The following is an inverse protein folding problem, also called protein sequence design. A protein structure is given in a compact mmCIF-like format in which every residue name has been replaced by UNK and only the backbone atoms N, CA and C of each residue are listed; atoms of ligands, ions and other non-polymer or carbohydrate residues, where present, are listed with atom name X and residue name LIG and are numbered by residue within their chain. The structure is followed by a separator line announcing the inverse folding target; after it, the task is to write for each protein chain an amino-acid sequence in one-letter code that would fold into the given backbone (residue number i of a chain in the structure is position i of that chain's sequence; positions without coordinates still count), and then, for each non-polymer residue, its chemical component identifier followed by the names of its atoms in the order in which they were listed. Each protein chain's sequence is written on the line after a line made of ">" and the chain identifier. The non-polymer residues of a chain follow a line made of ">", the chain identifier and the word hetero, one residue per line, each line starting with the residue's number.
data_IF_247317106401
#
_entry.id   IF_247317106401
#
_cell.length_a   1.000
_cell.length_b   1.000
_cell.length_c   1.000
_cell.angle_alpha   90.00
_cell.angle_beta   90.00
_cell.angle_gamma   90.00
#
_symmetry.space_group_name_H-M   'P 1'
#
loop_
_entity.id
_entity.type
_entity.pdbx_description
1 polymer ?
#
# COMPACT_ATOMS: atom_id res chain seq x y z
N UNK A 1 6.89 -3.68 -73.69
CA UNK A 1 7.64 -4.53 -72.71
C UNK A 1 6.84 -4.80 -71.71
N UNK A 2 5.78 -5.17 -71.03
CA UNK A 2 5.36 -6.14 -70.90
C UNK A 2 6.12 -6.55 -69.34
N UNK A 3 5.54 -6.68 -67.93
CA UNK A 3 5.98 -7.09 -66.93
C UNK A 3 4.51 -7.31 -66.16
N UNK A 4 4.46 -8.68 -65.90
CA UNK A 4 3.11 -8.68 -65.50
C UNK A 4 2.54 -8.67 -63.99
N UNK A 5 1.66 -8.57 -63.59
CA UNK A 5 1.00 -8.75 -61.89
C UNK A 5 0.70 -10.05 -61.75
N UNK A 6 1.08 -10.92 -60.94
CA UNK A 6 0.56 -12.47 -60.60
C UNK A 6 -0.11 -11.76 -59.55
N UNK A 7 -1.62 -12.21 -59.74
CA UNK A 7 -2.25 -12.53 -58.42
C UNK A 7 -2.59 -14.01 -57.79
N UNK A 8 -2.26 -13.77 -57.18
CA UNK A 8 -2.76 -15.22 -56.10
C UNK A 8 -3.29 -15.13 -55.51
N UNK A 9 -5.07 -16.21 -56.32
CA UNK A 9 -6.34 -16.46 -55.81
C UNK A 9 -6.04 -17.49 -54.02
N UNK A 10 -6.09 -17.26 -53.02
CA UNK A 10 -6.71 -18.07 -51.84
C UNK A 10 -7.86 -18.55 -52.02
N UNK A 11 -7.86 -19.39 -51.90
CA UNK A 11 -9.96 -20.07 -52.10
C UNK A 11 -9.96 -19.89 -49.74
N UNK A 12 -10.35 -19.51 -49.27
CA UNK A 12 -11.26 -19.68 -48.35
C UNK A 12 -12.36 -20.46 -48.54
N UNK A 13 -12.27 -21.91 -47.49
CA UNK A 13 -13.23 -23.21 -47.51
C UNK A 13 -13.90 -22.51 -46.41
N UNK A 14 -15.18 -22.01 -46.32
CA UNK A 14 -15.90 -21.50 -45.35
C UNK A 14 -16.76 -23.52 -44.52
N UNK A 15 -15.91 -23.60 -43.84
CA UNK A 15 -16.79 -24.90 -42.73
C UNK A 15 -18.16 -24.41 -42.03
N UNK A 16 -19.28 -24.24 -42.09
CA UNK A 16 -20.45 -24.03 -41.52
C UNK A 16 -20.70 -25.37 -41.00
N UNK A 17 -20.51 -25.87 -39.31
CA UNK A 17 -20.90 -26.70 -39.39
C UNK A 17 -22.54 -26.41 -38.11
N UNK A 18 -23.49 -27.17 -38.97
CA UNK A 18 -24.75 -27.02 -37.77
C UNK A 18 -24.47 -27.94 -36.24
N UNK A 19 -24.84 -27.14 -35.18
CA UNK A 19 -24.96 -27.95 -34.05
C UNK A 19 -26.13 -27.84 -33.67
N UNK A 20 -26.58 -29.25 -34.14
CA UNK A 20 -28.09 -29.76 -33.70
C UNK A 20 -27.49 -31.56 -33.65
N UNK A 21 -26.88 -31.72 -32.21
CA UNK A 21 -26.80 -32.74 -31.76
C UNK A 21 -26.05 -33.14 -30.78
N UNK A 22 -25.83 -31.62 -29.57
CA UNK A 22 -25.22 -32.20 -27.97
C UNK A 22 -26.48 -32.49 -27.46
N UNK A 23 -26.46 -33.68 -26.59
CA UNK A 23 -27.66 -34.18 -25.69
C UNK A 23 -27.62 -32.65 -24.47
N UNK A 24 -28.70 -32.32 -23.80
CA UNK A 24 -28.87 -31.62 -22.96
C UNK A 24 -27.94 -31.97 -21.75
N UNK A 25 -26.86 -31.33 -21.04
CA UNK A 25 -26.68 -31.74 -19.82
C UNK A 25 -27.46 -31.09 -18.36
N UNK A 26 -28.19 -32.46 -17.69
CA UNK A 26 -28.58 -32.29 -16.80
C UNK A 26 -28.07 -31.59 -15.58
N UNK A 27 -28.76 -30.65 -15.57
CA UNK A 27 -28.32 -29.40 -14.69
C UNK A 27 -29.41 -30.19 -13.26
N UNK A 28 -28.14 -31.16 -12.30
CA UNK A 28 -28.47 -31.27 -10.90
C UNK A 28 -28.78 -29.86 -10.41
N UNK A 29 -29.37 -29.19 -10.29
CA UNK A 29 -29.79 -28.45 -8.91
C UNK A 29 -29.03 -28.77 -7.68
N UNK A 30 -27.69 -29.08 -7.58
CA UNK A 30 -26.91 -28.45 -6.45
C UNK A 30 -26.59 -27.24 -6.30
N UNK A 31 -27.67 -26.42 -5.36
CA UNK A 31 -27.08 -25.38 -4.66
C UNK A 31 -26.14 -25.85 -3.67
N UNK A 32 -24.85 -25.10 -4.45
CA UNK A 32 -23.63 -25.22 -3.73
C UNK A 32 -24.11 -23.73 -2.68
N UNK A 33 -23.99 -24.40 -1.49
CA UNK A 33 -23.76 -23.24 -0.27
C UNK A 33 -22.44 -22.95 -0.66
N UNK A 34 -22.45 -21.58 -1.22
CA UNK A 34 -21.26 -20.87 -1.11
C UNK A 34 -21.11 -20.34 0.65
N UNK A 35 -20.81 -21.15 1.41
CA UNK A 35 -20.51 -20.27 2.73
C UNK A 35 -20.11 -19.33 2.93
N UNK A 36 -21.15 -18.19 2.75
CA UNK A 36 -20.11 -16.88 2.80
C UNK A 36 -19.30 -16.97 3.90
N UNK A 37 -18.30 -17.60 4.12
CA UNK A 37 -17.33 -17.06 4.74
C UNK A 37 -16.94 -15.39 4.67
N UNK A 38 -17.89 -14.52 5.40
CA UNK A 38 -17.32 -12.98 5.39
C UNK A 38 -15.66 -13.09 6.14
N UNK A 39 -13.98 -12.81 5.50
CA UNK A 39 -13.55 -12.68 5.58
C UNK A 39 -13.29 -11.80 6.61
N UNK A 40 -13.07 -11.93 7.80
CA UNK A 40 -12.84 -11.46 9.35
C UNK A 40 -11.38 -10.97 8.70
N UNK A 41 -10.82 -9.83 9.03
CA UNK A 41 -9.73 -9.02 9.65
C UNK A 41 -8.88 -9.72 10.50
N UNK A 42 -8.15 -10.57 10.31
CA UNK A 42 -7.22 -10.90 11.41
C UNK A 42 -7.36 -9.88 12.46
N UNK A 43 -7.96 -10.01 13.86
CA UNK A 43 -8.24 -9.16 15.40
C UNK A 43 -6.62 -8.85 15.44
N UNK A 44 -6.03 -7.68 14.99
CA UNK A 44 -5.29 -7.10 15.01
C UNK A 44 -5.45 -5.78 15.69
N UNK A 45 -6.02 -6.00 17.08
CA UNK A 45 -6.33 -4.90 17.65
C UNK A 45 -5.29 -4.74 19.36
N UNK A 46 -4.20 -4.16 18.89
CA UNK A 46 -3.32 -3.76 19.95
C UNK A 46 -4.26 -3.32 21.01
N UNK A 47 -3.18 -3.02 22.37
CA UNK A 47 -3.98 -2.77 23.87
C UNK A 47 -4.07 -1.51 23.57
N UNK A 48 -5.53 -0.40 23.86
CA UNK A 48 -5.43 0.96 23.86
C UNK A 48 -5.15 1.36 24.88
N UNK A 49 -4.17 2.45 24.74
CA UNK A 49 -3.65 3.22 26.13
C UNK A 49 -4.69 3.67 27.14
N UNK A 50 -5.11 3.94 28.02
CA UNK A 50 -6.16 4.22 28.73
C UNK A 50 -5.60 5.61 29.43
N UNK A 51 -6.68 6.83 29.67
CA UNK A 51 -6.77 7.53 28.87
C UNK A 51 -6.15 8.48 28.21
N UNK A 52 -5.47 8.18 27.06
CA UNK A 52 -4.86 9.54 26.56
C UNK A 52 -5.31 9.67 25.18
N UNK A 53 -5.89 11.12 25.01
CA UNK A 53 -6.59 11.22 23.57
C UNK A 53 -5.42 11.49 23.04
N UNK A 54 -5.56 10.18 21.71
CA UNK A 54 -4.80 10.13 20.61
C UNK A 54 -5.24 10.85 19.71
N UNK A 55 -4.44 11.40 18.53
CA UNK A 55 -4.82 11.88 17.23
C UNK A 55 -6.21 10.86 16.37
N UNK A 56 -5.70 9.31 16.38
CA UNK A 56 -7.02 8.57 16.10
C UNK A 56 -5.98 6.99 16.53
N UNK A 57 -7.02 6.28 16.25
CA UNK A 57 -6.55 4.63 16.29
C UNK A 57 -6.09 4.44 14.42
N UNK A 58 -5.01 3.47 14.42
CA UNK A 58 -4.56 3.13 13.46
C UNK A 58 -3.97 4.06 12.57
N UNK A 59 -2.43 4.74 12.89
CA UNK A 59 -2.12 5.77 12.22
C UNK A 59 -1.66 4.97 11.02
N UNK A 60 -2.06 4.86 9.68
CA UNK A 60 -1.55 3.87 8.73
C UNK A 60 -0.76 4.70 7.72
N UNK A 61 -0.76 5.89 7.64
CA UNK A 61 -0.02 6.53 7.12
C UNK A 61 0.72 8.09 7.49
N UNK A 62 1.88 8.29 7.21
CA UNK A 62 2.32 10.25 7.76
C UNK A 62 3.26 10.31 7.15
N UNK A 63 2.71 11.42 6.26
CA UNK A 63 3.84 12.25 5.26
C UNK A 63 3.91 13.76 6.01
N UNK A 64 5.14 14.31 5.94
CA UNK A 64 5.38 15.76 5.89
C UNK A 64 4.98 16.80 4.29
N UNK A 65 4.99 17.85 4.78
CA UNK A 65 4.18 18.18 3.34
C UNK A 65 5.70 19.50 3.35
N UNK A 66 5.79 20.11 1.95
CA UNK A 66 6.44 21.23 1.91
C UNK A 66 6.16 21.99 3.01
N UNK A 67 5.65 22.29 3.07
CA UNK A 67 5.18 23.34 3.96
C UNK A 67 5.50 23.09 5.89
N UNK A 68 5.82 22.27 5.71
CA UNK A 68 6.03 21.43 7.31
C UNK A 68 4.83 20.56 8.13
N UNK A 69 3.95 20.89 7.29
CA UNK A 69 2.68 19.81 8.20
C UNK A 69 2.59 18.55 7.86
N UNK A 70 2.19 17.57 8.99
CA UNK A 70 2.31 16.53 9.17
C UNK A 70 0.91 16.03 9.15
N UNK A 71 0.55 15.12 7.94
CA UNK A 71 -0.30 14.52 7.63
C UNK A 71 -0.58 13.03 8.08
N UNK A 72 -1.76 13.00 8.63
CA UNK A 72 -2.28 11.41 9.68
C UNK A 72 -3.31 10.93 8.89
N UNK A 73 -2.89 9.20 7.80
CA UNK A 73 -3.81 8.79 7.46
C UNK A 73 -4.16 8.01 8.65
N UNK A 74 -5.95 7.82 8.66
CA UNK A 74 -6.17 7.04 9.74
C UNK A 74 -6.69 5.69 9.34
N UNK A 75 -7.42 4.68 10.20
CA UNK A 75 -8.54 3.91 9.96
C UNK A 75 -9.59 4.44 10.78
N UNK A 76 -10.92 5.07 10.00
CA UNK A 76 -11.75 5.63 10.91
C UNK A 76 -12.10 6.59 10.69
N UNK A 77 -10.81 7.61 11.07
CA UNK A 77 -10.98 9.07 11.34
C UNK A 77 -11.24 9.98 9.95
N UNK A 78 -10.88 9.51 8.84
CA UNK A 78 -10.40 10.27 7.91
C UNK A 78 -9.06 10.76 7.76
N UNK A 79 -8.43 12.20 7.70
CA UNK A 79 -7.04 12.16 7.49
C UNK A 79 -7.24 13.54 8.89
N UNK A 80 -6.08 13.38 9.46
CA UNK A 80 -5.68 14.90 10.00
C UNK A 80 -4.40 15.27 9.71
N UNK A 81 -4.68 16.84 9.90
CA UNK A 81 -3.65 17.62 9.03
C UNK A 81 -3.13 18.41 10.24
N UNK A 82 -1.59 18.15 11.12
CA UNK A 82 -0.76 18.80 11.71
C UNK A 82 -0.18 19.92 11.59
N UNK A 83 -0.19 21.11 11.96
CA UNK A 83 0.49 22.87 11.42
C UNK A 83 2.00 22.77 12.75
N UNK A 84 2.01 22.10 13.45
CA UNK A 84 3.11 22.30 14.61
C UNK A 84 2.46 22.67 15.98
N UNK A 85 1.01 23.27 15.50
CA UNK A 85 0.67 23.89 16.60
C UNK A 85 -1.23 23.31 17.06
N UNK A 86 -1.79 23.08 15.98
CA UNK A 86 -3.20 22.53 15.84
C UNK A 86 -3.37 21.64 15.02
N UNK A 87 -4.45 20.70 15.09
CA UNK A 87 -5.35 19.47 14.59
C UNK A 87 -6.71 19.92 13.85
N UNK A 88 -6.28 19.75 12.74
CA UNK A 88 -7.33 19.82 11.64
C UNK A 88 -7.53 18.57 10.99
N UNK A 89 -9.18 18.13 11.31
CA UNK A 89 -9.61 16.97 10.72
C UNK A 89 -10.66 17.39 9.60
N UNK A 90 -10.60 15.91 8.74
CA UNK A 90 -11.25 15.88 7.49
C UNK A 90 -11.26 14.92 7.33
N UNK A 91 -12.97 14.63 7.16
CA UNK A 91 -13.84 13.15 7.50
C UNK A 91 -14.94 13.31 7.07
N UNK A 92 -15.76 12.09 6.11
CA UNK A 92 -16.97 12.04 5.32
C UNK A 92 -18.27 11.88 6.27
N UNK A 93 -17.90 12.41 7.35
CA UNK A 93 -18.96 12.24 8.88
C UNK A 93 -18.97 14.12 9.19
N UNK A 94 -18.04 14.80 8.78
CA UNK A 94 -18.31 15.87 8.43
C UNK A 94 -18.93 16.42 6.88
N UNK A 95 -19.84 16.74 6.71
CA UNK A 95 -20.47 16.73 5.94
C UNK A 95 -19.73 18.51 4.95
N UNK A 96 -19.51 18.91 5.78
CA UNK A 96 -18.65 20.25 5.54
C UNK A 96 -17.42 20.36 4.99
N UNK A 97 -16.95 19.34 5.52
CA UNK A 97 -15.20 18.82 4.77
C UNK A 97 -15.06 18.62 3.51
N UNK A 98 -16.16 17.73 2.78
CA UNK A 98 -15.91 17.01 1.41
C UNK A 98 -15.19 16.06 1.25
N UNK A 99 -14.53 15.26 2.32
CA UNK A 99 -13.59 14.67 2.31
C UNK A 99 -14.04 13.18 1.74
N UNK A 100 -13.41 12.13 0.46
CA UNK A 100 -14.28 11.25 -0.12
C UNK A 100 -14.03 9.98 0.78
N UNK A 101 -13.31 9.78 2.77
CA UNK A 101 -13.60 8.57 2.48
C UNK A 101 -12.85 8.83 4.00
N UNK A 102 -13.13 7.01 4.69
CA UNK A 102 -13.19 7.33 6.13
C UNK A 102 -11.24 6.41 6.56
N UNK A 103 -10.98 5.71 5.71
CA UNK A 103 -9.70 5.18 5.50
C UNK A 103 -9.06 5.20 4.64
N UNK A 104 -7.67 6.00 5.23
CA UNK A 104 -7.08 6.62 4.61
C UNK A 104 -5.18 6.00 4.76
N UNK A 105 -5.06 5.22 3.62
CA UNK A 105 -4.10 4.18 3.26
C UNK A 105 -2.64 4.81 2.51
N UNK A 106 -3.00 6.05 1.85
CA UNK A 106 -1.90 6.41 1.12
C UNK A 106 -1.91 7.89 0.92
N UNK A 107 -0.64 8.90 0.90
CA UNK A 107 -0.70 10.11 0.64
C UNK A 107 0.38 10.45 0.44
N UNK A 108 0.22 11.65 -0.76
CA UNK A 108 1.69 12.18 -1.64
C UNK A 108 1.21 13.32 -1.90
N UNK A 109 2.06 14.29 -2.02
CA UNK A 109 2.31 15.92 -2.31
C UNK A 109 2.41 16.02 -3.64
N UNK A 110 2.19 16.49 -4.80
CA UNK A 110 2.11 16.48 -6.14
C UNK A 110 2.96 18.42 -6.00
N UNK A 111 3.55 18.48 -7.05
CA UNK A 111 4.48 19.81 -7.45
C UNK A 111 3.41 21.20 -7.38
N UNK A 112 2.34 21.07 -7.85
CA UNK A 112 1.40 22.02 -7.68
C UNK A 112 1.03 22.56 -6.30
N UNK A 113 1.47 21.60 -5.38
CA UNK A 113 1.44 21.31 -3.62
C UNK A 113 0.43 20.88 -3.33
N UNK A 114 -0.41 20.00 -4.15
CA UNK A 114 -1.59 19.21 -3.88
C UNK A 114 -1.28 18.30 -2.79
N UNK A 115 -2.28 17.63 -2.06
CA UNK A 115 -2.03 16.29 -1.27
C UNK A 115 -3.62 15.38 -2.10
N UNK A 116 -2.80 14.52 -2.22
CA UNK A 116 -3.59 12.77 -3.14
C UNK A 116 -3.69 12.19 -1.90
N UNK A 117 -5.04 12.00 -1.30
CA UNK A 117 -5.42 10.58 -0.42
C UNK A 117 -5.73 9.56 -1.86
N UNK A 118 -5.09 8.19 -0.97
CA UNK A 118 -5.61 6.64 -1.21
C UNK A 118 -6.81 6.61 0.17
N UNK A 119 -7.94 6.29 -0.59
CA UNK A 119 -9.21 6.28 0.36
C UNK A 119 -9.09 4.74 0.51
N UNK A 120 -10.28 4.31 1.16
CA UNK A 120 -11.46 2.88 1.03
C UNK A 120 -12.68 3.53 -0.18
N UNK A 121 -12.55 4.69 -0.55
CA UNK A 121 -13.50 4.96 -1.53
C UNK A 121 -13.39 5.94 -2.64
N UNK A 122 -11.73 5.47 -3.64
CA UNK A 122 -11.30 6.13 -3.99
C UNK A 122 -10.69 7.14 -3.60
N UNK A 123 -9.89 8.10 -4.76
CA UNK A 123 -8.70 8.83 -4.42
C UNK A 123 -9.40 10.27 -4.41
N UNK A 124 -8.71 10.75 -3.05
CA UNK A 124 -9.15 12.26 -3.06
C UNK A 124 -8.16 13.62 -2.95
N UNK A 125 -8.20 14.61 -3.95
CA UNK A 125 -7.41 15.71 -4.01
C UNK A 125 -7.77 16.92 -3.62
N UNK A 126 -6.86 17.31 -2.41
CA UNK A 126 -6.84 18.28 -1.67
C UNK A 126 -6.16 19.57 -2.47
N UNK A 127 -6.48 20.44 -2.95
CA UNK A 127 -5.83 21.75 -3.66
C UNK A 127 -5.60 22.66 -2.93
N UNK A 128 -5.77 22.51 -1.29
CA UNK A 128 -5.67 23.40 0.02
C UNK A 128 -6.88 24.30 -0.12
N UNK A 129 -7.76 24.22 -0.71
CA UNK A 129 -9.40 25.21 -0.50
C UNK A 129 -10.27 23.49 -0.30
N UNK A 130 -10.24 23.28 -1.37
CA UNK A 130 -11.48 21.81 -1.10
C UNK A 130 -11.37 20.70 -1.77
N UNK A 131 -11.70 19.72 -1.43
CA UNK A 131 -11.49 18.58 -2.09
C UNK A 131 -12.34 18.30 -3.13
N UNK A 132 -11.64 17.29 -4.26
CA UNK A 132 -12.66 16.24 -5.21
C UNK A 132 -12.15 15.20 -4.94
N UNK A 133 -13.50 14.33 -5.32
CA UNK A 133 -13.10 13.17 -5.48
C UNK A 133 -13.10 12.21 -6.43
N UNK A 134 -12.44 11.43 -7.23
CA UNK A 134 -12.39 10.46 -8.04
C UNK A 134 -12.78 8.78 -7.34
N UNK A 135 -13.65 8.16 -8.29
CA UNK A 135 -14.24 6.87 -8.05
C UNK A 135 -13.99 6.31 -9.30
N UNK A 136 -14.68 4.99 -9.40
CA UNK A 136 -15.14 4.04 -10.36
C UNK A 136 -15.78 4.95 -11.59
N UNK A 137 -16.78 5.94 -10.97
CA UNK A 137 -17.55 6.89 -11.78
C UNK A 137 -16.49 7.64 -12.70
N UNK A 138 -15.53 7.60 -12.57
CA UNK A 138 -14.23 9.04 -13.14
C UNK A 138 -13.13 7.72 -13.62
N UNK A 139 -12.82 6.46 -13.55
CA UNK A 139 -12.43 5.85 -14.17
C UNK A 139 -11.30 4.55 -13.56
N UNK A 140 -11.33 4.85 -12.09
CA UNK A 140 -10.68 4.06 -11.80
C UNK A 140 -11.09 2.85 -11.33
N UNK A 141 -10.74 1.40 -11.49
CA UNK A 141 -11.04 -0.09 -11.75
C UNK A 141 -11.09 -0.29 -10.47
N UNK A 142 -10.85 0.22 -9.06
CA UNK A 142 -12.00 -0.21 -8.06
C UNK A 142 -12.13 1.15 -7.45
N UNK A 143 -12.63 1.59 -6.12
CA UNK A 143 -12.77 1.93 -5.16
C UNK A 143 -11.65 2.21 -3.82
N UNK A 144 -11.44 0.76 -3.45
CA UNK A 144 -10.24 0.35 -2.62
C UNK A 144 -9.51 0.91 -3.08
N UNK A 145 -8.81 1.90 -2.62
CA UNK A 145 -7.32 2.17 -3.16
C UNK A 145 -6.81 2.10 -1.81
N UNK A 146 -5.97 1.54 -2.54
CA UNK A 146 -4.80 0.76 -1.02
C UNK A 146 -3.16 1.52 -1.16
N UNK A 147 -2.94 1.93 -2.36
CA UNK A 147 -1.59 2.41 -2.48
C UNK A 147 -1.38 3.85 -3.45
N UNK A 148 -0.85 4.71 -2.97
CA UNK A 148 -0.75 5.63 -4.42
C UNK A 148 0.74 6.48 -4.24
N UNK A 149 1.64 6.57 -5.53
CA UNK A 149 2.84 7.09 -5.43
C UNK A 149 2.78 8.35 -6.60
N UNK A 150 3.33 9.54 -6.54
CA UNK A 150 3.66 10.05 -7.22
C UNK A 150 5.06 9.80 -8.12
N UNK A 151 4.95 9.75 -9.40
CA UNK A 151 6.40 9.35 -10.24
C UNK A 151 7.16 10.90 -10.46
N UNK A 152 8.34 10.33 -10.87
CA UNK A 152 9.16 11.95 -11.45
C UNK A 152 8.57 12.33 -12.54
N UNK A 153 8.04 11.84 -13.40
CA UNK A 153 6.99 12.62 -14.78
C UNK A 153 5.93 13.32 -14.19
N UNK A 154 5.31 13.03 -12.69
CA UNK A 154 4.35 14.01 -12.54
C UNK A 154 3.12 12.99 -12.32
N UNK A 155 3.08 11.72 -12.60
CA UNK A 155 1.89 10.87 -12.95
C UNK A 155 1.55 10.33 -11.60
N UNK A 156 0.40 10.13 -11.15
CA UNK A 156 0.21 9.18 -10.20
C UNK A 156 -0.24 7.47 -10.35
N UNK A 157 0.13 6.54 -9.77
CA UNK A 157 -0.17 5.90 -9.79
C UNK A 157 -0.86 5.31 -8.84
N UNK A 158 -1.49 4.62 -8.77
CA UNK A 158 -2.52 4.20 -8.11
C UNK A 158 -2.70 2.75 -7.91
N UNK A 159 -2.79 1.86 -6.51
CA UNK A 159 -2.89 0.50 -6.41
C UNK A 159 -4.37 0.45 -5.48
N UNK A 160 -4.87 -0.49 -5.87
CA UNK A 160 -6.84 -0.83 -6.15
C UNK A 160 -7.05 -2.26 -5.61
N UNK A 161 -7.72 -2.89 -5.17
CA UNK A 161 -8.13 -4.28 -5.02
C UNK A 161 -8.46 -4.57 -6.45
N UNK A 162 -8.76 -3.41 -7.82
CA UNK A 162 -8.97 -4.30 -9.25
C UNK A 162 -7.54 -4.27 -9.40
N UNK A 163 -6.45 -4.17 -9.20
CA UNK A 163 -5.43 -3.79 -9.90
C UNK A 163 -4.82 -2.22 -9.91
N UNK A 164 -3.88 -1.83 -11.04
CA UNK A 164 -3.18 -0.79 -10.81
C UNK A 164 -3.49 0.16 -11.86
N UNK A 165 -4.02 1.75 -11.52
CA UNK A 165 -4.38 2.66 -12.25
C UNK A 165 -3.43 3.70 -12.47
N UNK A 166 -2.85 4.21 -13.47
CA UNK A 166 -2.43 5.93 -13.43
C UNK A 166 -2.89 6.74 -14.26
N UNK A 167 -2.59 8.26 -13.34
CA UNK A 167 -3.31 9.12 -13.86
C UNK A 167 -2.66 10.44 -14.23
N UNK A 168 -3.06 10.91 -15.11
CA UNK A 168 -1.74 11.62 -16.18
C UNK A 168 -2.37 13.42 -16.31
N UNK A 169 -3.20 13.62 -14.60
CA UNK A 169 -3.67 14.60 -14.64
C UNK A 169 -5.04 15.20 -15.32
N UNK A 170 -5.33 13.89 -16.15
CA UNK A 170 -6.72 14.31 -17.13
C UNK A 170 -7.25 12.98 -17.42
N UNK A 171 -6.71 11.52 -17.02
CA UNK A 171 -7.52 10.66 -17.48
C UNK A 171 -6.90 9.81 -16.64
N UNK A 172 -7.67 8.11 -16.11
CA UNK A 172 -7.39 7.24 -15.58
C UNK A 172 -6.88 6.42 -16.89
N UNK A 173 -5.88 5.48 -16.75
CA UNK A 173 -5.84 4.37 -17.39
C UNK A 173 -5.30 3.34 -16.85
N UNK A 174 -5.60 2.46 -17.38
CA UNK A 174 -6.10 1.00 -16.28
C UNK A 174 -5.15 -0.02 -16.83
N UNK A 175 -4.37 -0.79 -15.95
CA UNK A 175 -3.37 -1.89 -16.14
C UNK A 175 -3.64 -3.07 -15.16
N UNK A 176 -3.89 -4.37 -15.59
CA UNK A 176 -4.28 -5.37 -15.43
C UNK A 176 -2.92 -5.93 -14.59
N UNK A 177 -2.57 -6.27 -13.41
CA UNK A 177 -1.57 -7.21 -12.93
C UNK A 177 -2.54 -8.86 -12.95
N UNK A 178 -1.47 -10.05 -13.15
CA UNK A 178 -2.21 -11.72 -12.93
C UNK A 178 -2.76 -11.52 -11.53
N UNK A 179 -3.81 -12.28 -11.78
CA UNK A 179 -4.71 -12.55 -10.61
C UNK A 179 -3.63 -13.19 -10.06
N UNK A 180 -3.92 -13.11 -8.26
CA UNK A 180 -3.49 -14.24 -7.92
C UNK A 180 -4.39 -15.52 -7.05
N UNK A 181 -4.14 -16.72 -7.22
CA UNK A 181 -4.49 -17.85 -6.53
C UNK A 181 -4.90 -17.78 -4.73
N UNK A 182 -5.56 -17.41 -4.35
CA UNK A 182 -5.60 -17.17 -2.99
C UNK A 182 -6.14 -18.51 -2.20
N UNK A 183 -6.58 -19.66 -3.42
CA UNK A 183 -7.21 -20.62 -2.41
C UNK A 183 -6.26 -21.63 -1.17
N UNK A 184 -4.81 -21.54 -1.53
CA UNK A 184 -4.24 -21.73 -0.71
C UNK A 184 -3.58 -20.66 0.68
N UNK A 185 -3.77 -19.65 1.29
CA UNK A 185 -3.98 -18.69 1.55
C UNK A 185 -5.31 -18.60 2.41
N UNK A 186 -6.06 -18.69 3.20
CA UNK A 186 -7.02 -18.85 3.60
C UNK A 186 -7.08 -17.88 4.77
N UNK A 187 -6.02 -17.07 5.23
CA UNK A 187 -5.55 -15.69 6.33
C UNK A 187 -4.95 -14.88 5.03
N UNK A 188 -5.27 -14.83 4.01
CA UNK A 188 -5.31 -13.80 2.88
C UNK A 188 -6.34 -12.78 3.05
N UNK A 189 -6.25 -11.24 2.55
CA UNK A 189 -6.77 -10.31 1.97
C UNK A 189 -7.64 -11.14 0.91
N UNK A 190 -9.13 -10.86 0.54
CA UNK A 190 -10.02 -11.94 -0.38
C UNK A 190 -9.88 -11.21 -1.43
N UNK A 191 -8.77 -10.17 -1.96
CA UNK A 191 -8.75 -9.33 -3.30
C UNK A 191 -7.22 -10.12 -4.36
N UNK A 192 -7.62 -10.81 -5.24
CA UNK A 192 -6.44 -11.67 -6.06
C UNK A 192 -6.06 -10.47 -6.86
N UNK A 193 -6.49 -9.18 -6.87
CA UNK A 193 -5.61 -7.87 -7.79
C UNK A 193 -5.09 -7.22 -7.12
N UNK A 194 -5.34 -7.36 -5.67
CA UNK A 194 -4.85 -6.15 -5.20
C UNK A 194 -3.12 -6.03 -5.12
N UNK A 195 -3.01 -4.10 -5.43
CA UNK A 195 -1.99 -3.69 -5.42
C UNK A 195 -1.47 -3.34 -3.42
N UNK A 196 -1.10 -3.73 -3.07
CA UNK A 196 -0.82 -2.88 -1.48
C UNK A 196 0.13 -1.78 -1.86
N UNK A 197 1.15 -2.06 -2.69
CA UNK A 197 2.35 -0.83 -2.28
C UNK A 197 2.86 -0.76 -3.54
N UNK A 198 3.15 0.66 -3.96
CA UNK A 198 3.98 1.16 -5.39
C UNK A 198 4.83 1.96 -4.93
N UNK A 199 5.69 1.52 -5.80
CA UNK A 199 7.29 2.41 -5.99
C UNK A 199 7.56 2.78 -6.82
N UNK A 200 8.46 3.77 -6.92
CA UNK A 200 9.35 3.79 -8.28
C UNK A 200 11.05 4.16 -7.64
N UNK A 201 12.03 3.44 -8.56
CA UNK A 201 13.17 3.45 -8.14
C UNK A 201 14.10 4.02 -9.10
N UNK A 202 15.14 4.36 -8.47
CA UNK A 202 16.51 5.57 -8.91
C UNK A 202 16.48 5.45 -10.54
N UNK A 203 16.29 4.09 -11.13
CA UNK A 203 16.31 3.74 -12.30
C UNK A 203 14.69 4.02 -13.56
N UNK A 204 13.79 4.77 -11.95
CA UNK A 204 12.57 5.12 -12.94
C UNK A 204 11.60 4.02 -12.95
N UNK A 205 11.67 2.95 -12.75
CA UNK A 205 10.71 1.91 -12.83
C UNK A 205 10.35 1.82 -11.82
N UNK A 206 9.13 1.45 -11.89
CA UNK A 206 7.30 1.53 -11.07
C UNK A 206 7.65 0.07 -10.34
N UNK A 207 7.40 -0.14 -8.93
CA UNK A 207 7.50 -1.40 -8.84
C UNK A 207 6.32 -1.78 -8.15
N UNK A 208 5.35 -2.84 -8.14
CA UNK A 208 3.88 -3.14 -7.29
C UNK A 208 4.25 -3.87 -6.71
N UNK A 209 3.77 -3.64 -5.50
CA UNK A 209 3.99 -4.87 -4.58
C UNK A 209 2.08 -5.50 -4.16
N UNK A 210 2.01 -6.94 -4.94
CA UNK A 210 1.11 -7.81 -4.63
C UNK A 210 0.32 -8.54 -3.70
N UNK A 211 -0.64 -9.24 -4.07
CA UNK A 211 -1.57 -9.57 -2.84
C UNK A 211 -1.16 -11.07 -3.42
N UNK A 212 -0.01 -11.63 -3.33
CA UNK A 212 -0.03 -13.24 -3.52
C UNK A 212 0.67 -13.51 -4.71
N UNK A 213 1.21 -13.07 -5.41
CA UNK A 213 1.66 -13.13 -6.61
C UNK A 213 3.65 -11.96 -6.22
N UNK A 214 4.17 -11.64 -5.02
CA UNK A 214 4.86 -11.04 -5.20
C UNK A 214 5.20 -9.76 -5.38
N UNK A 215 6.06 -9.45 -6.39
CA UNK A 215 6.16 -8.32 -6.85
C UNK A 215 6.59 -7.78 -8.47
N UNK A 216 6.58 -7.10 -8.90
CA UNK A 216 5.85 -6.58 -10.37
C UNK A 216 6.99 -5.42 -10.59
N UNK A 217 8.12 -5.15 -11.24
CA UNK A 217 8.51 -4.09 -12.13
C UNK A 217 8.46 -4.23 -13.49
N UNK A 218 7.75 -2.56 -13.70
CA UNK A 218 7.31 -2.08 -14.58
C UNK A 218 8.18 -1.07 -15.33
N UNK A 219 9.29 -1.49 -16.48
CA UNK A 219 10.22 -0.50 -17.32
C UNK A 219 9.48 0.41 -17.75
N UNK A 220 7.84 0.66 -18.46
CA UNK A 220 7.88 1.63 -18.98
C UNK A 220 7.13 0.86 -20.43
N UNK A 221 7.60 -0.41 -20.39
CA UNK A 221 7.29 -0.70 -21.90
C UNK A 221 6.76 -2.34 -21.51
N UNK A 222 7.64 -3.03 -20.38
CA UNK A 222 7.18 -4.85 -19.63
C UNK A 222 7.38 -4.43 -18.57
N UNK A 223 6.72 -5.52 -18.12
CA UNK A 223 5.92 -6.03 -17.03
C UNK A 223 6.71 -7.34 -16.40
N UNK A 224 7.62 -7.33 -15.02
CA UNK A 224 8.55 -8.47 -14.89
C UNK A 224 8.03 -8.78 -13.61
N UNK A 225 7.52 -10.47 -13.42
CA UNK A 225 7.20 -10.40 -12.03
C UNK A 225 8.13 -11.35 -11.38
N UNK A 226 8.34 -10.69 -10.12
CA UNK A 226 9.18 -11.29 -9.16
C UNK A 226 8.61 -12.33 -7.68
N UNK A 227 8.95 -13.03 -7.59
CA UNK A 227 8.14 -14.12 -6.43
C UNK A 227 9.35 -15.31 -5.69
N UNK A 228 8.67 -15.88 -5.63
CA UNK A 228 9.35 -16.81 -4.08
C UNK A 228 10.34 -17.64 -4.74
N UNK A 229 9.62 -17.77 -5.80
CA UNK A 229 10.53 -18.96 -7.07
C UNK A 229 11.74 -18.20 -7.63
N UNK A 230 11.75 -16.72 -7.63
CA UNK A 230 12.99 -15.93 -7.58
C UNK A 230 13.84 -15.40 -6.58
N UNK A 231 13.49 -16.01 -5.51
CA UNK A 231 13.80 -15.76 -3.92
C UNK A 231 13.73 -14.63 -3.09
N UNK A 232 12.41 -14.08 -3.46
CA UNK A 232 11.51 -13.27 -2.91
C UNK A 232 11.03 -13.82 -1.10
N UNK A 233 10.99 -13.62 -0.34
CA UNK A 233 10.88 -14.48 1.30
C UNK A 233 9.52 -14.89 1.27
N UNK A 234 8.13 -14.28 0.62
CA UNK A 234 6.94 -14.28 0.60
C UNK A 234 6.20 -13.78 -0.42
N UNK A 235 5.04 -13.95 -1.28
CA UNK A 235 4.56 -13.72 -2.09
C UNK A 235 3.46 -12.48 -1.65
N UNK A 236 3.40 -11.92 -0.61
CA UNK A 236 2.04 -11.17 0.39
C UNK A 236 2.59 -9.73 0.27
N UNK A 237 3.79 -8.75 -0.75
CA UNK A 237 3.89 -8.04 -0.30
C UNK A 237 3.08 -6.81 0.07
N UNK A 238 3.91 -5.91 1.31
CA UNK A 238 3.56 -4.68 2.04
C UNK A 238 4.33 -3.91 1.79
N UNK A 239 4.87 -3.34 1.72
CA UNK A 239 5.77 -2.45 1.26
C UNK A 239 7.18 -2.78 0.26
N UNK A 240 7.22 -1.53 -0.43
CA UNK A 240 9.05 -1.34 -0.88
C UNK A 240 9.25 -0.32 -0.86
N UNK A 241 10.75 -0.19 -0.94
CA UNK A 241 11.56 0.83 -0.53
C UNK A 241 12.64 0.53 -1.40
N UNK A 242 13.88 1.95 -1.50
CA UNK A 242 15.09 1.66 -2.17
C UNK A 242 15.53 2.12 -1.07
N UNK A 243 17.20 1.98 -0.65
CA UNK A 243 18.32 2.64 0.10
C UNK A 243 19.09 3.56 -0.42
N UNK A 244 19.54 4.34 0.42
CA UNK A 244 20.35 5.40 -0.20
C UNK A 244 21.73 4.53 -1.20
N UNK A 245 22.35 3.35 -0.89
CA UNK A 245 23.04 2.26 -1.61
C UNK A 245 22.87 1.87 -2.72
N UNK A 246 21.49 1.78 -3.24
CA UNK A 246 20.30 1.40 -4.25
C UNK A 246 19.68 -0.01 -3.88
N UNK A 247 20.13 -0.75 -2.77
CA UNK A 247 18.87 -2.01 -3.29
C UNK A 247 17.44 -1.53 -3.02
N UNK A 248 17.32 -2.24 -3.06
CA UNK A 248 15.27 -2.60 -2.85
C UNK A 248 15.48 -3.20 -1.89
N UNK A 249 14.47 -3.25 -1.22
CA UNK A 249 13.65 -3.83 0.37
C UNK A 249 12.10 -4.32 0.21
N UNK A 250 11.92 -5.44 0.33
CA UNK A 250 10.89 -5.65 0.12
C UNK A 250 10.05 -6.88 1.56
N UNK A 251 8.98 -5.79 2.20
CA UNK A 251 8.68 -6.22 3.47
C UNK A 251 7.16 -7.01 3.34
N UNK A 252 7.55 -8.01 3.93
CA UNK A 252 6.28 -9.26 3.67
C UNK A 252 5.40 -9.55 4.47
N UNK A 253 4.48 -9.80 4.22
CA UNK A 253 3.32 -10.65 5.12
C UNK A 253 3.46 -11.38 6.10
N UNK A 254 3.95 -12.62 5.98
CA UNK A 254 4.40 -14.12 6.29
C UNK A 254 5.90 -14.10 6.22
N UNK A 255 6.99 -13.87 5.36
CA UNK A 255 7.92 -14.24 5.46
C UNK A 255 8.98 -13.31 5.49
N UNK A 256 8.58 -12.08 6.51
CA UNK A 256 10.07 -11.22 6.84
C UNK A 256 10.25 -10.00 5.83
N UNK A 257 11.57 -9.66 5.97
CA UNK A 257 11.89 -8.71 4.71
C UNK A 257 12.91 -9.79 3.65
N UNK A 258 12.88 -9.04 2.34
CA UNK A 258 13.94 -9.06 1.39
C UNK A 258 14.59 -7.57 0.70
N UNK A 259 15.98 -8.24 0.69
CA UNK A 259 16.90 -7.21 0.30
C UNK A 259 17.05 -7.57 -1.43
N UNK A 260 17.02 -6.80 -2.42
CA UNK A 260 17.62 -6.94 -3.66
C UNK A 260 18.49 -6.07 -4.14
N UNK A 261 19.60 -6.74 -4.65
CA UNK A 261 21.18 -5.66 -5.48
C UNK A 261 20.92 -5.62 -6.61
N UNK A 262 19.58 -5.90 -7.36
CA UNK A 262 19.46 -6.05 -8.38
C UNK A 262 20.11 -7.52 -9.23
N UNK A 263 20.10 -8.37 -8.64
CA UNK A 263 20.16 -9.70 -8.77
C UNK A 263 19.95 -10.32 -8.45
N UNK A 264 20.16 -10.72 -6.88
CA UNK A 264 19.48 -11.52 -6.22
C UNK A 264 19.11 -11.16 -4.80
N UNK A 265 18.25 -11.93 -4.13
CA UNK A 265 17.68 -11.59 -3.15
C UNK A 265 18.40 -12.31 -2.17
N UNK A 266 18.66 -11.45 -0.80
CA UNK A 266 18.62 -11.86 0.36
C UNK A 266 17.83 -11.92 1.52
N UNK A 267 17.42 -12.65 2.68
CA UNK A 267 16.33 -12.64 3.47
C UNK A 267 16.25 -12.62 4.31
N UNK A 268 15.28 -11.43 5.29
CA UNK A 268 15.70 -11.35 6.41
C UNK A 268 14.71 -11.33 7.55
N UNK A 269 14.58 -13.02 8.29
CA UNK A 269 13.58 -13.30 9.50
C UNK A 269 13.66 -12.73 10.65
N UNK A 270 13.15 -13.65 11.40
CA UNK A 270 13.17 -14.10 12.92
C UNK A 270 13.96 -14.67 13.42
N UNK A 271 15.00 -15.36 12.99
CA UNK A 271 16.46 -16.41 12.83
C UNK A 271 17.21 -15.34 12.70
N UNK A 272 17.25 -14.12 12.05
CA UNK A 272 18.38 -13.07 11.63
C UNK A 272 18.06 -11.73 12.74
N UNK A 273 16.78 -12.09 13.53
CA UNK A 273 16.80 -11.11 14.10
C UNK A 273 16.10 -10.21 14.73
N UNK A 274 15.20 -10.23 13.49
CA UNK A 274 13.62 -9.71 13.05
C UNK A 274 12.83 -9.97 14.14
N UNK A 275 12.10 -9.10 14.57
CA UNK A 275 10.87 -8.97 15.85
C UNK A 275 9.84 -9.94 15.14
N UNK A 276 9.21 -9.83 14.39
CA UNK A 276 8.20 -10.70 13.59
C UNK A 276 8.46 -10.38 12.25
N UNK A 277 8.02 -11.86 11.41
CA UNK A 277 8.03 -11.70 9.98
C UNK A 277 7.09 -11.12 9.19
N UNK A 278 6.16 -10.62 9.73
CA UNK A 278 5.29 -9.89 8.92
C UNK A 278 5.22 -8.18 9.28
N UNK A 279 6.00 -7.81 8.33
CA UNK A 279 6.62 -6.70 8.08
C UNK A 279 5.45 -5.47 7.39
N UNK A 280 5.45 -4.34 8.13
CA UNK A 280 3.98 -3.52 7.49
C UNK A 280 4.34 -2.78 6.51
N UNK A 281 5.53 -1.94 7.03
CA UNK A 281 6.75 -0.83 6.47
C UNK A 281 8.56 -1.01 6.80
N UNK A 282 8.62 -0.15 5.76
CA UNK A 282 10.59 -0.25 6.10
C UNK A 282 10.88 1.39 5.90
N UNK A 283 11.54 2.20 6.65
CA UNK A 283 11.94 3.64 6.57
C UNK A 283 13.12 3.67 6.48
N UNK A 284 14.20 4.25 6.20
CA UNK A 284 15.26 4.89 5.81
C UNK A 284 15.65 6.01 6.44
N UNK A 285 16.25 6.12 7.82
CA UNK A 285 16.41 7.46 8.38
C UNK A 285 17.87 7.67 7.74
N UNK A 286 17.98 9.17 7.94
CA UNK A 286 19.14 10.30 7.47
C UNK A 286 20.49 9.79 7.99
N UNK A 287 20.87 9.07 8.82
CA UNK A 287 21.64 8.10 8.97
C UNK A 287 22.27 6.62 8.22
N UNK A 288 21.38 6.20 7.80
CA UNK A 288 21.06 5.01 6.98
C UNK A 288 20.72 4.17 7.38
N UNK A 289 20.24 3.83 8.55
CA UNK A 289 19.45 2.64 9.14
C UNK A 289 18.22 2.68 8.91
N UNK A 290 17.87 1.15 8.38
CA UNK A 290 16.21 0.65 8.45
C UNK A 290 15.68 0.79 9.42
N UNK A 291 14.33 1.22 9.54
CA UNK A 291 13.49 1.24 10.58
C UNK A 291 12.56 0.36 9.88
N UNK A 292 11.90 -0.46 10.89
CA UNK A 292 10.69 -1.87 10.61
C UNK A 292 9.86 -1.61 11.59
N UNK A 293 8.56 -1.69 10.90
CA UNK A 293 7.39 -1.56 11.44
C UNK A 293 6.47 -2.62 11.16
N UNK A 294 5.92 -3.38 12.44
CA UNK A 294 5.76 -4.79 12.10
C UNK A 294 4.33 -5.20 12.56
N UNK A 295 3.61 -6.33 12.59
CA UNK A 295 2.06 -6.37 12.69
C UNK A 295 2.19 -7.27 14.33
N UNK A 296 2.96 -6.62 15.25
CA UNK A 296 3.19 -7.57 16.42
C UNK A 296 4.42 -7.33 17.07
N UNK A 297 5.33 -7.01 16.69
CA UNK A 297 6.99 -7.34 17.20
C UNK A 297 7.78 -5.95 17.09
N UNK A 298 6.49 -4.87 17.41
CA UNK A 298 7.58 -3.38 17.73
C UNK A 298 7.78 -2.63 16.44
N UNK A 299 8.75 -2.12 16.80
CA UNK A 299 9.82 -1.48 15.67
C UNK A 299 10.86 -1.63 15.76
N UNK A 300 11.69 -2.06 14.84
CA UNK A 300 12.92 -2.67 14.74
C UNK A 300 13.61 -1.98 14.17
N UNK A 301 15.26 -1.39 14.34
CA UNK A 301 16.53 -1.13 13.46
C UNK A 301 17.28 -2.03 13.54
N UNK A 302 17.89 -1.57 11.67
CA UNK A 302 18.57 -2.42 11.42
C UNK A 302 19.94 -1.58 10.67
N UNK A 303 21.05 -1.83 10.93
CA UNK A 303 22.32 -0.65 10.64
C UNK A 303 23.09 -1.47 9.35
N UNK A 304 22.72 -1.91 8.97
CA UNK A 304 22.94 -2.90 7.97
C UNK A 304 23.90 -4.37 8.70
N UNK A 305 24.01 -4.55 9.65
CA UNK A 305 24.87 -5.23 10.33
C UNK A 305 23.93 -5.94 11.43
N UNK A 306 23.57 -5.33 12.12
CA UNK A 306 22.68 -5.94 13.22
C UNK A 306 21.25 -5.09 13.48
N UNK A 307 20.49 -5.93 14.54
CA UNK A 307 18.97 -5.59 14.40
C UNK A 307 18.86 -5.10 16.06
N UNK A 308 18.46 -4.31 16.15
CA UNK A 308 18.01 -3.61 17.82
C UNK A 308 16.43 -3.35 17.34
N UNK A 309 15.65 -3.78 18.64
CA UNK A 309 14.44 -4.32 18.60
C UNK A 309 13.85 -3.64 19.75
N UNK A 310 12.89 -2.28 19.48
CA UNK A 310 12.36 -1.77 20.96
C UNK A 310 10.62 -2.40 20.71
N UNK A 311 10.12 -3.04 22.15
CA UNK A 311 8.79 -3.50 22.31
C UNK A 311 8.55 -2.28 23.73
N UNK A 312 7.18 -3.59 24.13
CA UNK A 312 6.97 -2.55 24.89
C UNK A 312 7.44 -2.67 26.20
N UNK A 313 8.09 -3.41 26.46
CA UNK A 313 9.57 -3.04 27.53
C UNK A 313 10.41 -2.20 27.74
N UNK A 314 10.29 -1.49 26.71
CA UNK A 314 11.66 -0.43 25.95
C UNK A 314 10.47 0.60 25.56
N UNK A 315 9.46 0.44 26.22
CA UNK A 315 9.02 2.28 26.01
C UNK A 315 7.65 2.53 25.03
N UNK A 316 7.66 1.33 24.28
CA UNK A 316 6.93 1.36 22.70
C UNK A 316 5.23 1.20 23.43
N UNK A 317 4.28 2.16 23.28
CA UNK A 317 2.98 1.95 23.94
C UNK A 317 2.36 1.00 22.86
N UNK A 318 2.53 0.50 21.68
CA UNK A 318 1.95 -0.33 21.11
C UNK A 318 3.16 -1.03 19.98
N UNK A 319 2.64 -2.70 19.98
CA UNK A 319 3.33 -3.21 19.58
C UNK A 319 3.12 -3.55 17.40
N UNK A 320 2.08 -2.99 17.62
CA UNK A 320 1.40 -2.75 16.04
C UNK A 320 2.01 -1.14 15.50
N UNK A 321 3.38 -1.41 14.58
CA UNK A 321 3.89 -0.30 14.13
C UNK A 321 3.18 -0.46 12.52
N UNK A 322 2.25 0.73 11.93
CA UNK A 322 1.87 0.77 10.91
C UNK A 322 2.74 1.84 9.91
N UNK A 323 2.86 2.31 10.21
CA UNK A 323 3.90 4.12 9.46
C UNK A 323 5.39 4.76 10.30
N UNK A 324 6.17 4.70 9.67
CA UNK A 324 7.23 5.50 10.27
C UNK A 324 7.67 6.61 9.38
N UNK A 325 7.95 7.90 9.72
CA UNK A 325 8.28 9.25 9.17
C UNK A 325 9.39 9.75 9.82
N UNK A 326 10.50 9.80 9.11
CA UNK A 326 11.63 11.30 9.92
C UNK A 326 11.09 12.15 9.25
N UNK A 327 10.87 12.63 9.74
CA UNK A 327 10.90 14.66 10.04
C UNK A 327 11.70 15.23 9.15
N UNK A 328 11.75 16.84 9.21
CA UNK A 328 12.82 16.98 8.46
C UNK A 328 13.65 17.75 8.84
N UNK A 329 13.32 17.63 10.63
CA UNK A 329 14.27 17.72 12.08
C UNK A 329 14.73 16.76 12.50
N UNK A 330 14.92 15.61 12.14
CA UNK A 330 15.11 14.18 12.20
C UNK A 330 14.49 13.36 13.46
N UNK A 331 13.02 14.08 13.89
CA UNK A 331 12.74 13.24 14.34
C UNK A 331 11.93 12.51 13.88
N UNK A 332 11.86 10.59 15.19
CA UNK A 332 11.13 10.11 13.90
C UNK A 332 9.60 9.96 14.73
N UNK A 333 8.81 10.06 14.00
CA UNK A 333 7.38 9.50 14.14
C UNK A 333 7.21 8.31 13.68
N UNK A 334 6.22 7.99 14.86
CA UNK A 334 5.61 5.87 14.73
C UNK A 334 4.10 5.87 14.82
N UNK A 335 3.29 5.79 13.77
CA UNK A 335 1.98 5.96 13.69
C UNK A 335 1.69 3.94 14.11
N UNK A 336 0.81 3.66 14.85
CA UNK A 336 0.19 2.12 15.47
C UNK A 336 -1.05 2.02 14.98
N UNK A 337 -1.32 1.32 15.76
CA UNK A 337 -2.96 0.48 16.04
C UNK A 337 -3.10 1.65 17.19
N UNK A 338 -2.51 1.65 17.99
CA UNK A 338 -2.97 2.48 19.35
C UNK A 338 -2.65 4.02 19.39
N UNK A 339 -2.18 4.55 17.56
CA UNK A 339 -2.16 6.31 17.44
C UNK A 339 -0.84 6.64 17.66
N UNK A 340 -0.14 7.65 17.37
CA UNK A 340 0.74 8.17 17.09
C UNK A 340 1.77 8.35 17.85
N UNK A 341 3.46 8.31 18.31
CA UNK A 341 4.32 8.55 19.17
C UNK A 341 5.36 9.43 18.07
N UNK A 342 6.07 10.57 19.04
CA UNK A 342 7.76 10.23 18.40
C UNK A 342 8.58 9.38 19.11
N UNK A 343 10.07 9.52 18.70
CA UNK A 343 10.87 8.32 19.56
C UNK A 343 12.01 9.46 19.17
N UNK A 344 13.08 9.56 20.05
CA UNK A 344 14.61 10.44 19.89
C UNK A 344 15.53 8.80 20.09
N UNK A 345 15.52 8.03 20.14
CA UNK A 345 16.36 6.70 20.05
C UNK A 345 16.46 5.90 21.37
N UNK A 346 15.43 6.73 22.56
CA UNK A 346 15.36 6.20 23.75
C UNK A 346 14.19 6.47 24.65
N UNK A 347 13.03 7.25 23.58
CA UNK A 347 11.63 7.72 24.79
C UNK A 347 10.68 7.66 24.20
N UNK A 348 10.19 7.12 24.07
CA UNK A 348 8.58 7.47 23.18
C UNK A 348 7.66 8.48 23.54
N UNK A 349 7.43 9.36 23.58
CA UNK A 349 6.84 10.59 23.63
C UNK A 349 5.31 10.49 22.87
N UNK A 350 4.11 10.67 23.30
CA UNK A 350 3.20 10.12 22.82
C UNK A 350 2.70 11.35 22.06
N UNK A 351 1.64 11.50 21.13
CA UNK A 351 1.36 12.91 20.41
C UNK A 351 -0.14 12.47 20.46
N UNK A 352 -0.79 13.79 21.19
CA UNK A 352 -1.87 13.82 21.74
C UNK A 352 -2.63 15.05 21.08
N UNK A 353 -3.69 14.82 20.92
CA UNK A 353 -4.62 16.37 20.39
C UNK A 353 -5.50 16.60 22.38
N UNK A 354 -5.63 17.95 22.30
CA UNK A 354 -6.01 18.89 23.03
C UNK A 354 -7.32 18.60 23.18
N UNK A 355 -7.91 17.52 23.98
CA UNK A 355 -9.53 17.19 24.77
C UNK A 355 -10.33 18.52 24.09
N UNK A 356 -10.71 19.00 23.28
CA UNK A 356 -12.00 19.88 24.02
C UNK A 356 -12.26 19.67 25.54
N UNK A 357 -12.00 21.06 26.03
CA UNK A 357 -12.15 21.18 27.70
C UNK A 357 -14.00 21.09 27.75
N UNK A 358 -14.55 20.21 28.27
CA UNK A 358 -15.56 19.49 28.15
C UNK A 358 -16.98 20.53 27.91
N UNK A 359 -17.83 19.88 26.94
CA UNK A 359 -18.84 20.50 26.26
C UNK A 359 -20.10 19.07 27.10
#
# INVERSE_FOLDING_TARGET
>A
MKTIFQLHLIFVFVFVSSCNGQPKAQISDQTVQTKNMAWSAPTVYGPMPKPVVQISQYIRRMVQDKDGNIWFGTNGDGVCRFDGKNYVYFSPTDLRSGFGGEIVRGIVQDESNQIWFATNNGVTLYDGNQFTNFTTKDGLPNNQVWSILKDNSGKLWIGTEGGVSCYDGKSFVNFAVPEADLSKSPNAYPASKLINSIFQDAAGNIWFGSNGNGAYRFDGKSLVNFSEKDGLCDNFVQCIMQDKTGNLWFGTRFGGMSRYDGKAFENFTENNGLKNNFVWTISEDKAGNLWIGSAGGGLTRYDGKSFANYIEKDGLPNKYVQSILEDKDGKLWIGTSGGAFTFDGKTFINITRIAPDGC
#
